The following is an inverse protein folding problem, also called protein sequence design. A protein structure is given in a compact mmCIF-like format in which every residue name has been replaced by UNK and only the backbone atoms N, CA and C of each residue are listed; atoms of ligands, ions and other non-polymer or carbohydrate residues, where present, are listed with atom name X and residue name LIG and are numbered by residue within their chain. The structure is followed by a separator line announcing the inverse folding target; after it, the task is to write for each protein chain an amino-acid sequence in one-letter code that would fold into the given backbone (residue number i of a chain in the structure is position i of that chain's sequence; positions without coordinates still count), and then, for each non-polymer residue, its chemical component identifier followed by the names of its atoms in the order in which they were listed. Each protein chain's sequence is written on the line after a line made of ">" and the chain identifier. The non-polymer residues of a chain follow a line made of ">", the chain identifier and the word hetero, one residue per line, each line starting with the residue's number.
data_IF_054816613943
#
_entry.id   IF_054816613943
#
_cell.length_a   1.000
_cell.length_b   1.000
_cell.length_c   1.000
_cell.angle_alpha   90.00
_cell.angle_beta   90.00
_cell.angle_gamma   90.00
#
_symmetry.space_group_name_H-M   'P 1'
#
loop_
_entity.id
_entity.type
_entity.pdbx_description
1 polymer ?
#
# COMPACT_ATOMS: atom_id res chain seq x y z
N UNK A 1 2.28 9.13 -21.22
CA UNK A 1 3.03 9.76 -21.48
C UNK A 1 4.31 9.67 -20.77
N UNK A 2 5.11 10.52 -20.94
CA UNK A 2 6.86 10.11 -20.05
C UNK A 2 6.44 10.08 -18.47
N UNK A 3 5.31 11.75 -18.35
CA UNK A 3 5.17 11.70 -16.98
C UNK A 3 4.22 10.55 -16.19
N UNK A 4 3.91 9.67 -16.98
CA UNK A 4 2.85 8.78 -16.18
C UNK A 4 4.12 7.65 -15.92
N UNK A 5 5.23 7.52 -17.21
CA UNK A 5 5.87 6.45 -16.83
C UNK A 5 6.98 6.10 -15.61
N UNK A 6 7.17 7.64 -15.52
CA UNK A 6 8.37 7.78 -13.92
C UNK A 6 7.64 8.00 -12.73
N UNK A 7 5.82 7.68 -12.57
CA UNK A 7 5.03 7.38 -11.45
C UNK A 7 4.49 6.42 -11.71
N UNK A 8 4.72 5.51 -12.00
CA UNK A 8 4.08 4.17 -12.07
C UNK A 8 4.90 3.02 -11.51
N UNK A 9 4.59 2.74 -10.76
CA UNK A 9 4.96 1.28 -9.94
C UNK A 9 6.29 0.92 -11.32
N UNK A 10 7.37 0.16 -10.70
CA UNK A 10 8.42 -0.67 -11.73
C UNK A 10 7.70 -2.62 -12.00
N UNK A 11 6.82 -2.89 -10.96
CA UNK A 11 6.18 -3.85 -11.11
C UNK A 11 4.98 -3.60 -10.71
N UNK A 12 3.95 -4.00 -10.94
CA UNK A 12 2.73 -4.02 -11.15
C UNK A 12 1.73 -4.88 -10.28
N UNK A 13 2.21 -6.04 -10.59
CA UNK A 13 1.94 -7.66 -9.81
C UNK A 13 2.32 -6.92 -8.51
N UNK A 14 3.86 -7.10 -8.47
CA UNK A 14 4.44 -6.72 -7.04
C UNK A 14 3.54 -6.43 -6.02
N UNK A 15 3.34 -4.65 -6.41
CA UNK A 15 2.34 -3.80 -5.91
C UNK A 15 1.24 -3.84 -5.58
N UNK A 16 0.25 -5.48 -6.52
CA UNK A 16 -1.14 -5.54 -6.07
C UNK A 16 -1.05 -6.65 -5.44
N UNK A 17 0.50 -7.52 -5.01
CA UNK A 17 0.91 -8.34 -4.31
C UNK A 17 0.25 -8.01 -2.71
N UNK A 18 1.43 -7.10 -2.55
CA UNK A 18 1.77 -6.57 -1.43
C UNK A 18 0.72 -5.60 -1.22
N UNK A 19 -0.48 -5.14 -1.50
CA UNK A 19 -1.43 -4.57 -1.65
C UNK A 19 -2.19 -6.09 -0.88
N UNK A 20 -2.82 -6.78 -1.41
CA UNK A 20 -3.56 -7.87 -0.90
C UNK A 20 -2.80 -8.52 -0.08
N UNK A 21 -1.39 -8.45 0.37
CA UNK A 21 -1.06 -8.69 1.94
C UNK A 21 -1.31 -7.68 3.19
N UNK A 22 -1.04 -6.53 2.51
CA UNK A 22 -2.01 -5.61 3.42
C UNK A 22 -2.89 -5.82 3.81
N UNK A 23 -3.93 -6.06 3.30
CA UNK A 23 -5.21 -5.90 3.48
C UNK A 23 -5.41 -7.68 3.87
N UNK A 24 -5.00 -8.40 4.13
CA UNK A 24 -4.70 -9.66 4.89
C UNK A 24 -5.72 -10.54 3.53
N UNK A 25 -5.80 -10.53 2.46
CA UNK A 25 -6.91 -11.34 1.53
C UNK A 25 -5.63 -11.98 0.92
N UNK A 26 -4.53 -11.61 0.94
CA UNK A 26 -3.61 -13.31 0.42
C UNK A 26 -3.37 -14.70 0.79
N UNK A 27 -3.47 -15.24 -0.21
CA UNK A 27 -3.16 -16.68 0.53
C UNK A 27 -2.06 -17.32 0.53
N UNK A 28 -1.87 -18.84 1.07
CA UNK A 28 -0.25 -19.24 1.01
C UNK A 28 -0.22 -19.91 0.17
N UNK A 29 0.85 -20.13 -0.70
CA UNK A 29 1.31 -20.74 -2.11
C UNK A 29 1.05 -21.98 -2.38
N UNK A 30 1.03 -22.49 -0.79
CA UNK A 30 0.59 -23.99 -1.18
C UNK A 30 -1.20 -23.86 -1.78
N UNK A 31 -1.69 -23.50 -1.48
CA UNK A 31 -3.19 -23.23 -1.74
C UNK A 31 -4.05 -23.94 -2.77
N UNK A 32 -4.17 -25.16 -2.92
CA UNK A 32 -4.90 -26.06 -3.88
C UNK A 32 -5.09 -25.10 -5.38
N UNK A 33 -5.24 -25.25 -6.39
CA UNK A 33 -5.61 -24.51 -7.46
C UNK A 33 -6.83 -23.92 -7.70
N UNK A 34 -8.16 -24.79 -7.18
CA UNK A 34 -9.45 -24.59 -7.46
C UNK A 34 -9.78 -23.56 -6.04
N UNK A 35 -9.12 -23.41 -5.13
CA UNK A 35 -8.97 -22.74 -4.03
C UNK A 35 -8.48 -21.54 -4.34
N UNK A 36 -7.68 -21.23 -5.25
CA UNK A 36 -7.66 -19.42 -5.19
C UNK A 36 -8.82 -18.81 -5.54
N UNK A 37 -8.61 -17.59 -5.02
CA UNK A 37 -9.82 -16.30 -5.85
C UNK A 37 -8.85 -16.20 -7.00
N UNK A 38 -9.90 -15.08 -7.63
CA UNK A 38 -9.10 -14.93 -9.62
C UNK A 38 -7.67 -14.17 -9.50
N UNK A 39 -8.14 -12.97 -7.78
CA UNK A 39 -6.78 -12.07 -8.73
C UNK A 39 -5.09 -12.80 -8.00
N UNK A 40 -5.88 -13.88 -6.43
CA UNK A 40 -4.42 -14.00 -6.13
C UNK A 40 -4.17 -15.86 -6.67
N UNK A 41 -5.07 -16.15 -7.78
CA UNK A 41 -3.94 -17.11 -8.51
C UNK A 41 -3.21 -16.70 -9.50
N UNK A 42 -3.02 -15.50 -9.70
CA UNK A 42 -1.89 -14.64 -10.58
C UNK A 42 -0.53 -14.35 -9.29
N UNK A 43 -1.43 -13.57 -8.74
CA UNK A 43 -0.61 -12.85 -7.63
C UNK A 43 0.17 -14.06 -6.72
N UNK A 44 -0.43 -15.23 -5.91
CA UNK A 44 0.09 -16.15 -5.62
C UNK A 44 1.22 -16.94 -5.98
N UNK A 45 0.31 -17.83 -7.27
CA UNK A 45 1.12 -19.11 -7.64
C UNK A 45 2.19 -18.79 -8.64
N UNK A 46 2.34 -17.18 -9.15
CA UNK A 46 3.55 -16.89 -9.87
C UNK A 46 4.03 -15.54 -9.17
N UNK A 47 3.72 -14.71 -9.14
CA UNK A 47 4.65 -13.82 -8.11
C UNK A 47 5.20 -13.93 -6.98
N UNK A 48 4.08 -14.08 -6.31
CA UNK A 48 5.14 -14.89 -4.66
C UNK A 48 5.59 -16.06 -4.67
N UNK A 49 5.31 -17.61 -5.64
CA UNK A 49 5.92 -18.53 -5.84
C UNK A 49 7.52 -18.12 -6.38
N UNK A 50 7.43 -16.83 -7.63
CA UNK A 50 9.08 -16.36 -7.76
C UNK A 50 9.67 -15.73 -6.79
N UNK A 51 9.35 -15.10 -5.92
CA UNK A 51 9.67 -14.32 -4.36
C UNK A 51 10.54 -15.46 -3.61
N UNK A 52 9.85 -16.66 -3.43
CA UNK A 52 10.16 -17.78 -2.50
C UNK A 52 10.93 -18.54 -3.18
N UNK A 53 11.12 -18.84 -4.53
CA UNK A 53 12.32 -19.48 -5.48
C UNK A 53 12.99 -18.55 -5.06
N UNK A 54 13.30 -17.30 -4.92
CA UNK A 54 14.81 -16.36 -5.17
C UNK A 54 14.92 -16.73 -3.45
N UNK A 55 14.19 -16.70 -2.34
CA UNK A 55 14.55 -17.24 -1.58
C UNK A 55 14.99 -18.26 -1.05
N UNK A 56 14.85 -19.01 -1.91
CA UNK A 56 15.36 -20.61 -2.13
C UNK A 56 16.84 -20.43 -2.62
N UNK A 57 17.12 -20.25 -3.48
CA UNK A 57 18.06 -19.74 -4.04
C UNK A 57 19.11 -19.11 -3.12
N UNK A 58 19.02 -18.01 -2.67
CA UNK A 58 19.67 -16.95 -1.80
C UNK A 58 20.47 -18.23 -0.68
N UNK A 59 19.28 -18.95 -0.09
CA UNK A 59 19.47 -19.55 0.89
C UNK A 59 20.61 -21.07 0.21
N UNK A 60 20.17 -21.70 -0.72
CA UNK A 60 21.24 -22.37 -0.98
C UNK A 60 22.37 -21.97 -1.81
N UNK A 61 22.77 -20.94 -2.58
CA UNK A 61 23.97 -20.06 -3.69
C UNK A 61 23.16 -20.71 -5.19
N UNK A 62 23.13 -19.74 -5.74
CA UNK A 62 23.34 -20.11 -7.25
C UNK A 62 23.15 -21.55 -7.27
N UNK A 63 24.75 -22.39 -7.55
CA UNK A 63 25.32 -23.60 -8.14
C UNK A 63 24.49 -24.48 -7.01
N UNK A 64 24.01 -24.45 -6.41
CA UNK A 64 23.77 -25.62 -5.35
C UNK A 64 22.28 -25.56 -5.53
N UNK A 65 21.53 -24.58 -5.97
CA UNK A 65 20.24 -24.22 -6.84
C UNK A 65 20.03 -25.13 -7.90
N UNK A 66 20.85 -24.64 -9.29
CA UNK A 66 20.92 -25.32 -10.18
C UNK A 66 20.81 -26.68 -10.04
N UNK A 67 22.04 -27.31 -9.49
CA UNK A 67 21.78 -28.66 -8.83
C UNK A 67 20.95 -29.71 -8.36
N UNK A 68 19.95 -28.66 -7.42
CA UNK A 68 18.96 -29.40 -7.05
C UNK A 68 17.95 -29.37 -8.37
N UNK A 69 17.56 -27.74 -9.34
CA UNK A 69 17.05 -27.96 -10.42
C UNK A 69 17.29 -28.91 -11.10
N UNK A 70 18.32 -29.90 -11.35
CA UNK A 70 18.55 -30.01 -12.49
C UNK A 70 18.24 -31.49 -11.60
N UNK A 71 19.04 -32.00 -10.36
CA UNK A 71 18.27 -33.94 -9.90
C UNK A 71 17.04 -34.01 -9.72
N UNK A 72 16.35 -32.51 -9.48
CA UNK A 72 14.66 -32.55 -9.23
C UNK A 72 13.91 -32.49 -10.52
N UNK A 73 14.09 -32.21 -11.78
CA UNK A 73 14.23 -32.50 -12.85
C UNK A 73 14.05 -34.23 -13.60
N UNK A 74 15.62 -34.49 -13.60
CA UNK A 74 15.90 -35.98 -13.65
C UNK A 74 15.16 -36.93 -13.03
N UNK A 75 15.02 -36.29 -11.85
CA UNK A 75 14.13 -37.74 -11.07
C UNK A 75 12.43 -37.50 -11.64
N UNK A 76 12.26 -36.85 -11.80
CA UNK A 76 10.52 -36.82 -11.80
C UNK A 76 10.21 -35.97 -13.01
N UNK A 77 11.14 -36.32 -14.22
CA UNK A 77 10.58 -35.91 -15.61
C UNK A 77 9.48 -36.90 -16.03
N UNK A 78 8.51 -36.43 -16.39
CA UNK A 78 7.20 -37.11 -16.65
C UNK A 78 6.39 -38.09 -15.93
N UNK A 79 6.58 -37.31 -14.32
CA UNK A 79 6.23 -38.03 -12.74
C UNK A 79 5.31 -36.73 -12.49
N UNK A 80 4.49 -37.24 -11.40
CA UNK A 80 3.76 -36.34 -11.02
C UNK A 80 4.02 -36.14 -9.27
N UNK A 81 5.16 -35.17 -8.63
CA UNK A 81 5.79 -35.30 -7.78
C UNK A 81 4.83 -34.35 -6.76
N UNK A 82 4.98 -34.63 -5.38
CA UNK A 82 4.49 -34.07 -4.22
C UNK A 82 5.42 -33.01 -3.91
N UNK A 83 4.99 -31.68 -3.88
CA UNK A 83 5.98 -30.53 -2.99
C UNK A 83 6.60 -31.27 -1.85
N UNK A 84 6.61 -32.52 -1.13
CA UNK A 84 7.45 -32.80 0.19
C UNK A 84 8.69 -33.67 -1.00
N UNK A 85 8.50 -33.70 -2.23
CA UNK A 85 9.44 -34.41 -3.26
C UNK A 85 10.32 -33.43 -3.47
N UNK A 86 9.68 -32.30 -3.63
CA UNK A 86 11.29 -31.43 -3.94
C UNK A 86 11.81 -30.55 -2.95
N UNK A 87 11.25 -30.60 -1.81
CA UNK A 87 11.72 -30.21 -0.35
C UNK A 87 12.76 -31.61 -0.09
N UNK A 88 12.72 -33.10 -0.41
CA UNK A 88 13.98 -34.07 -0.27
C UNK A 88 14.98 -33.58 -0.76
N UNK A 89 15.13 -33.50 -1.82
CA UNK A 89 15.61 -33.35 -3.24
C UNK A 89 17.05 -32.53 -2.44
N UNK A 90 16.12 -31.17 -2.28
CA UNK A 90 16.66 -29.45 -2.08
C UNK A 90 17.65 -29.93 -0.45
N UNK A 91 17.00 -30.68 0.16
CA UNK A 91 17.37 -30.97 1.26
C UNK A 91 18.91 -31.68 1.63
N UNK A 92 18.57 -32.90 0.51
CA UNK A 92 19.46 -34.17 -0.12
C UNK A 92 20.76 -33.45 -0.57
N UNK A 93 20.68 -33.27 -1.38
CA UNK A 93 21.56 -32.41 -2.29
C UNK A 93 22.68 -30.89 -1.63
N UNK A 94 21.65 -30.01 -0.65
CA UNK A 94 22.34 -29.12 -0.26
C UNK A 94 23.19 -29.33 0.85
N UNK A 95 22.48 -30.33 1.76
CA UNK A 95 22.90 -31.17 2.82
C UNK A 95 22.49 -30.10 4.41
N UNK A 96 21.54 -28.90 3.76
CA UNK A 96 20.63 -28.07 4.58
C UNK A 96 19.56 -28.59 5.21
N UNK A 97 19.16 -28.43 6.55
CA UNK A 97 17.68 -28.06 7.24
C UNK A 97 16.88 -27.31 6.32
N UNK A 98 15.75 -27.39 5.53
CA UNK A 98 15.03 -26.16 4.44
C UNK A 98 13.44 -25.99 5.37
N UNK A 99 13.10 -26.74 6.38
CA UNK A 99 12.23 -26.92 7.20
C UNK A 99 10.96 -24.73 7.05
N UNK A 100 12.21 -24.21 7.81
CA UNK A 100 12.01 -23.21 7.94
C UNK A 100 11.45 -22.15 6.78
N UNK A 101 12.10 -22.44 5.21
CA UNK A 101 11.82 -21.90 4.10
C UNK A 101 10.78 -22.32 3.30
N UNK A 102 10.38 -24.03 3.53
CA UNK A 102 9.28 -24.89 2.82
C UNK A 102 8.23 -24.66 4.09
N UNK A 103 8.62 -24.04 4.89
CA UNK A 103 6.87 -23.60 6.29
C UNK A 103 6.73 -22.15 5.43
N UNK A 104 7.16 -21.09 4.59
CA UNK A 104 6.66 -20.29 4.45
C UNK A 104 5.35 -20.44 3.02
N UNK A 105 5.37 -21.58 2.63
CA UNK A 105 4.53 -22.00 1.68
C UNK A 105 3.01 -22.31 2.42
N UNK A 106 3.06 -22.66 3.17
CA UNK A 106 1.73 -22.33 4.23
C UNK A 106 1.60 -21.26 5.24
N UNK A 107 2.24 -20.52 4.98
CA UNK A 107 1.81 -18.64 5.89
C UNK A 107 1.50 -18.16 4.63
N UNK A 108 0.44 -16.93 4.99
CA UNK A 108 -0.12 -15.76 4.56
C UNK A 108 1.26 -14.81 5.06
N UNK A 109 1.35 -13.78 4.17
CA UNK A 109 1.95 -12.68 4.61
C UNK A 109 3.32 -12.57 3.60
N UNK A 110 3.93 -11.29 4.21
CA UNK A 110 5.19 -11.40 3.01
C UNK A 110 6.43 -12.30 3.81
N UNK A 111 7.16 -12.80 2.56
CA UNK A 111 8.19 -13.50 2.77
C UNK A 111 9.27 -12.72 3.03
N UNK A 112 9.70 -11.50 3.29
CA UNK A 112 10.71 -10.79 3.33
C UNK A 112 10.50 -10.11 4.43
N UNK A 113 11.23 -9.70 5.31
CA UNK A 113 10.97 -8.65 6.82
C UNK A 113 10.71 -7.38 6.09
N UNK A 114 10.06 -6.67 6.13
CA UNK A 114 9.56 -5.44 6.15
C UNK A 114 11.09 -4.47 6.33
N UNK A 115 11.18 -4.18 5.18
CA UNK A 115 12.05 -2.84 5.25
C UNK A 115 11.73 -1.51 5.49
N UNK A 116 12.54 -1.02 6.35
CA UNK A 116 12.41 0.62 6.78
C UNK A 116 12.09 1.35 5.56
N UNK A 117 11.07 2.07 5.60
CA UNK A 117 11.05 3.01 4.51
C UNK A 117 11.82 4.54 5.05
N UNK A 118 12.18 5.47 4.39
CA UNK A 118 12.12 6.58 4.03
C UNK A 118 10.98 7.58 3.76
N UNK A 119 11.22 8.52 4.04
CA UNK A 119 10.40 9.39 4.10
C UNK A 119 10.73 10.53 2.85
N UNK A 120 9.70 10.59 1.29
CA UNK A 120 9.74 11.40 0.49
C UNK A 120 8.87 12.76 0.06
N UNK A 121 9.54 13.49 -0.35
CA UNK A 121 8.50 14.45 -0.61
C UNK A 121 8.00 14.84 -2.25
N UNK A 122 6.95 14.59 -2.93
CA UNK A 122 6.64 14.62 -4.00
C UNK A 122 5.77 15.67 -4.39
N UNK A 123 5.13 15.98 -5.92
CA UNK A 123 4.42 16.69 -6.35
C UNK A 123 3.63 15.94 -7.24
N UNK A 124 2.45 15.55 -6.86
CA UNK A 124 1.44 15.05 -7.69
C UNK A 124 0.86 13.78 -7.04
N UNK A 125 0.77 12.66 -7.56
CA UNK A 125 0.60 10.86 -7.55
C UNK A 125 2.07 10.26 -7.69
N UNK A 126 2.10 9.39 -7.27
CA UNK A 126 3.74 8.79 -7.33
C UNK A 126 3.56 7.07 -6.50
N UNK A 127 3.48 6.41 -7.83
CA UNK A 127 3.86 5.08 -7.05
C UNK A 127 5.21 4.30 -6.97
N UNK A 128 6.00 4.37 -7.85
CA UNK A 128 7.36 4.79 -8.04
C UNK A 128 8.15 3.83 -6.53
N UNK A 129 8.58 3.02 -6.29
CA UNK A 129 9.43 2.92 -5.46
C UNK A 129 8.41 2.34 -3.80
N UNK A 130 7.19 2.55 -3.78
CA UNK A 130 6.69 2.59 -3.00
C UNK A 130 7.00 1.46 -1.93
N UNK A 131 7.64 0.48 -2.14
CA UNK A 131 8.10 -0.55 -1.06
C UNK A 131 9.73 -0.27 -0.36
N UNK A 132 10.01 1.17 -1.03
CA UNK A 132 11.33 1.59 -0.26
C UNK A 132 11.27 2.90 0.21
N UNK A 133 10.03 3.64 -0.49
CA UNK A 133 9.52 4.90 0.59
C UNK A 133 7.91 5.15 1.04
N UNK A 134 7.68 6.12 1.77
CA UNK A 134 7.26 6.89 2.16
C UNK A 134 6.46 8.23 1.44
N UNK A 135 5.59 8.57 0.68
CA UNK A 135 5.39 9.38 -0.01
C UNK A 135 4.59 10.60 0.78
N UNK A 136 5.04 11.96 0.71
CA UNK A 136 4.20 12.74 1.16
C UNK A 136 3.90 14.03 -0.14
N UNK A 137 2.55 13.81 -0.85
CA UNK A 137 2.65 14.61 -2.11
C UNK A 137 2.09 15.99 -1.54
N UNK A 138 2.19 16.63 -2.19
CA UNK A 138 2.22 18.64 -2.35
C UNK A 138 2.03 18.98 -3.84
N UNK A 139 0.41 19.40 -3.69
CA UNK A 139 -0.05 19.84 -5.11
C UNK A 139 -0.54 21.19 -4.52
N UNK A 140 -0.65 22.64 -5.64
CA UNK A 140 -1.48 23.58 -5.63
C UNK A 140 -2.95 23.24 -4.86
N UNK A 141 -3.71 23.87 -4.08
CA UNK A 141 -5.09 23.86 -4.08
C UNK A 141 -5.91 25.22 -4.13
N UNK A 142 -6.48 25.69 -4.99
CA UNK A 142 -7.55 26.59 -5.02
C UNK A 142 -9.14 25.89 -4.67
N UNK A 143 -9.38 26.87 -4.15
CA UNK A 143 -11.06 27.15 -3.84
C UNK A 143 -12.02 28.51 -3.89
N UNK A 144 -12.60 28.62 -4.27
CA UNK A 144 -13.78 29.67 -3.73
C UNK A 144 -15.32 29.39 -3.42
N UNK A 145 -15.53 30.43 -2.84
CA UNK A 145 -16.90 30.70 -2.28
C UNK A 145 -17.26 32.29 -2.01
N UNK A 146 -18.52 32.08 -1.65
CA UNK A 146 -19.29 33.77 -1.65
C UNK A 146 -18.55 34.53 -0.04
N UNK A 147 -18.11 33.71 0.53
CA UNK A 147 -17.55 34.49 2.20
C UNK A 147 -15.93 34.56 2.12
N UNK A 148 -15.58 33.57 1.74
CA UNK A 148 -13.90 33.33 1.57
C UNK A 148 -13.07 34.07 0.63
N UNK A 149 -14.22 34.37 -0.95
CA UNK A 149 -13.60 34.65 -2.26
C UNK A 149 -12.85 33.29 -2.97
N UNK A 150 -11.73 34.31 -3.20
CA UNK A 150 -10.64 33.22 -3.81
C UNK A 150 -9.78 32.83 -2.86
N UNK A 151 -9.61 31.19 -2.65
CA UNK A 151 -8.79 30.89 -1.91
C UNK A 151 -7.51 29.97 -2.21
N UNK A 152 -6.53 30.16 -2.11
CA UNK A 152 -4.98 29.69 -2.50
C UNK A 152 -3.89 28.59 -1.40
N UNK A 153 -3.72 27.85 -1.45
CA UNK A 153 -2.89 27.22 -0.71
C UNK A 153 -2.33 25.52 -1.28
N UNK A 154 -2.07 25.23 -0.36
CA UNK A 154 -1.41 23.61 -0.97
C UNK A 154 -2.44 22.92 -0.06
N UNK A 155 -2.20 21.51 -0.78
CA UNK A 155 -2.97 20.01 -0.39
C UNK A 155 -1.93 19.03 -0.44
N UNK A 156 -2.36 18.51 0.76
CA UNK A 156 -0.92 17.50 1.59
C UNK A 156 -1.63 15.87 1.53
N UNK A 157 -1.21 15.25 1.19
CA UNK A 157 -2.05 13.67 1.15
C UNK A 157 -0.32 13.01 1.36
N UNK A 158 -0.90 11.56 1.86
CA UNK A 158 0.31 10.43 1.60
C UNK A 158 -0.74 9.19 1.26
N UNK A 159 -1.74 9.44 0.64
CA UNK A 159 -2.87 8.36 -0.51
C UNK A 159 -1.67 7.66 -1.48
N UNK A 160 -1.35 6.06 -1.37
CA UNK A 160 -0.78 5.45 -2.08
C UNK A 160 -0.98 4.23 -2.06
N UNK A 161 -0.27 3.35 -2.93
CA UNK A 161 -0.73 1.78 -3.22
C UNK A 161 0.67 1.32 -2.90
N UNK A 162 0.39 -0.08 -1.90
CA UNK A 162 -0.14 -0.47 -0.73
C UNK A 162 -0.73 0.56 -0.22
N UNK A 163 -1.77 0.62 0.27
CA UNK A 163 -2.25 1.57 1.38
C UNK A 163 -1.70 1.80 2.61
N UNK A 164 -0.95 3.25 3.33
CA UNK A 164 -0.88 3.34 4.18
C UNK A 164 -1.91 3.48 5.32
N UNK A 165 -1.24 2.92 6.42
CA UNK A 165 -2.72 2.74 7.05
C UNK A 165 -2.84 3.74 8.66
N UNK A 166 -1.87 4.40 8.52
CA UNK A 166 -2.67 6.07 8.54
C UNK A 166 -2.34 7.06 7.45
N UNK A 167 -3.41 7.11 6.90
CA UNK A 167 -3.78 8.59 6.10
C UNK A 167 -3.97 9.53 6.22
N UNK A 168 -3.54 10.30 5.93
CA UNK A 168 -4.12 12.02 5.83
C UNK A 168 -3.94 12.54 4.94
N UNK A 169 -4.87 13.84 4.32
CA UNK A 169 -5.19 14.37 3.79
C UNK A 169 -5.45 16.09 4.35
N UNK A 170 -4.60 17.24 3.76
CA UNK A 170 -5.06 18.50 4.26
C UNK A 170 -4.73 19.70 2.97
N UNK A 171 -5.50 20.38 3.30
CA UNK A 171 -5.58 21.80 2.25
C UNK A 171 -6.00 23.23 2.95
N UNK A 172 -5.01 23.69 3.68
CA UNK A 172 -4.90 24.78 4.23
C UNK A 172 -4.41 25.53 2.95
N UNK A 173 -5.84 26.52 3.03
CA UNK A 173 -5.89 27.85 2.05
C UNK A 173 -5.88 29.06 2.49
N UNK A 174 -5.38 30.04 2.32
CA UNK A 174 -5.28 31.79 2.36
C UNK A 174 -7.10 32.03 1.74
N UNK A 175 -7.80 32.69 2.47
CA UNK A 175 -9.11 32.85 2.04
C UNK A 175 -9.08 34.58 1.81
N UNK A 176 -8.88 35.08 0.49
CA UNK A 176 -8.72 36.18 0.55
C UNK A 176 -10.06 37.72 0.78
N UNK A 177 -11.18 37.09 1.29
CA UNK A 177 -12.22 37.34 1.88
C UNK A 177 -11.95 38.01 3.27
N UNK A 178 -11.76 36.95 3.98
CA UNK A 178 -11.75 37.40 5.51
C UNK A 178 -9.80 37.73 6.01
N UNK A 179 -9.37 37.08 5.07
CA UNK A 179 -7.84 37.41 5.29
C UNK A 179 -7.04 36.57 6.20
N UNK A 180 -8.00 35.33 6.37
CA UNK A 180 -7.33 34.16 6.96
C UNK A 180 -7.36 32.87 6.60
N UNK A 181 -6.53 31.94 7.02
CA UNK A 181 -6.16 30.33 7.34
C UNK A 181 -7.43 29.83 7.37
N UNK A 182 -8.40 29.10 6.14
CA UNK A 182 -9.13 27.92 6.04
C UNK A 182 -9.18 27.08 5.26
N UNK A 183 -9.65 25.98 5.51
CA UNK A 183 -9.45 25.17 4.28
C UNK A 183 -10.26 23.84 5.34
N UNK A 184 -9.48 22.23 4.76
CA UNK A 184 -9.81 20.72 5.32
C UNK A 184 -9.04 20.02 5.51
N UNK A 185 -9.43 19.11 6.28
CA UNK A 185 -8.25 18.16 6.91
C UNK A 185 -9.28 16.64 7.03
N UNK A 186 -8.45 15.40 6.89
CA UNK A 186 -9.01 14.35 7.09
C UNK A 186 -7.37 13.50 7.45
N UNK A 187 -7.59 12.86 8.90
CA UNK A 187 -6.87 11.53 8.93
C UNK A 187 -7.74 10.08 9.18
N UNK A 188 -6.83 9.05 9.18
CA UNK A 188 -7.72 8.00 8.91
C UNK A 188 -6.74 6.79 9.15
N UNK A 189 -7.16 6.00 10.15
CA UNK A 189 -6.34 4.89 10.65
C UNK A 189 -7.16 3.74 10.29
N UNK A 190 -6.18 2.78 9.67
CA UNK A 190 -7.11 1.62 8.93
C UNK A 190 -6.45 0.17 9.49
N UNK A 191 -7.26 -0.39 9.64
CA UNK A 191 -6.70 -1.57 10.90
C UNK A 191 -7.51 -2.97 9.76
N UNK A 192 -6.75 -4.26 9.66
CA UNK A 192 -7.57 -5.34 8.99
C UNK A 192 -7.16 -6.11 10.45
N UNK A 193 -8.22 -6.22 11.41
CA UNK A 193 -8.62 -7.73 11.88
C UNK A 193 -8.88 -8.88 11.65
N UNK A 194 -7.97 -10.33 11.99
CA UNK A 194 -8.27 -11.74 11.74
C UNK A 194 -7.49 -11.53 9.99
N UNK A 195 -7.85 -12.76 9.94
CA UNK A 195 -7.07 -13.11 8.31
C UNK A 195 -7.93 -13.62 6.96
N UNK A 196 -9.12 -12.24 7.08
CA UNK A 196 -10.45 -12.37 5.84
C UNK A 196 -10.72 -11.38 5.58
N UNK A 197 -9.75 -10.40 5.95
CA UNK A 197 -10.00 -9.03 4.77
C UNK A 197 -10.83 -7.97 5.54
N UNK A 198 -11.08 -8.32 6.69
CA UNK A 198 -12.01 -7.43 7.76
C UNK A 198 -11.60 -6.12 7.69
N UNK A 199 -12.00 -5.40 7.29
CA UNK A 199 -11.72 -3.61 7.96
C UNK A 199 -12.17 -2.69 8.96
N UNK A 200 -11.35 -2.55 9.60
CA UNK A 200 -12.05 -1.13 10.60
C UNK A 200 -10.97 0.20 10.06
N UNK A 201 -11.71 0.82 10.29
CA UNK A 201 -11.28 2.52 9.89
C UNK A 201 -11.76 3.43 10.67
N UNK A 202 -11.09 4.34 11.48
CA UNK A 202 -11.34 5.46 12.47
C UNK A 202 -10.89 6.27 11.51
N UNK A 203 -11.24 7.63 11.70
CA UNK A 203 -11.41 8.88 11.12
C UNK A 203 -11.84 10.00 11.80
N UNK A 204 -11.09 11.06 11.40
CA UNK A 204 -11.42 12.60 12.33
C UNK A 204 -11.26 13.27 10.68
N UNK A 205 -12.56 14.10 10.21
CA UNK A 205 -12.22 14.87 9.42
C UNK A 205 -12.53 16.36 9.80
N UNK A 206 -12.12 17.16 9.39
CA UNK A 206 -12.30 18.72 10.12
C UNK A 206 -12.11 19.58 8.63
N UNK A 207 -13.53 20.78 8.68
CA UNK A 207 -13.27 21.96 8.18
C UNK A 207 -13.23 22.96 8.80
N UNK A 208 -12.76 24.13 7.99
CA UNK A 208 -12.99 25.65 8.42
C UNK A 208 -13.38 26.51 6.70
N UNK A 209 -14.40 27.09 7.55
CA UNK A 209 -14.99 28.08 6.06
C UNK A 209 -15.61 29.35 6.41
N UNK A 210 -15.69 30.42 6.11
CA UNK A 210 -16.75 31.31 6.18
C UNK A 210 -17.97 30.82 5.31
N UNK A 211 -19.14 31.06 6.47
CA UNK A 211 -20.47 30.75 6.56
C UNK A 211 -21.52 32.11 5.79
N UNK A 212 -21.26 33.23 6.32
CA UNK A 212 -22.28 34.16 6.29
C UNK A 212 -20.78 35.85 6.58
N UNK A 213 -21.37 36.60 6.20
CA UNK A 213 -20.68 38.26 6.12
C UNK A 213 -21.85 39.32 6.43
N UNK A 214 -21.72 39.43 7.26
CA UNK A 214 -21.98 40.69 7.84
C UNK A 214 -21.28 42.43 7.71
N UNK A 215 -22.10 43.65 7.16
CA UNK A 215 -21.81 44.98 7.01
C UNK A 215 -21.83 45.60 8.58
N UNK A 216 -21.02 45.54 9.49
CA UNK A 216 -21.62 46.89 10.86
C UNK A 216 -21.86 48.22 10.73
N UNK A 217 -22.41 49.17 11.69
CA UNK A 217 -22.30 50.48 11.53
C UNK A 217 -21.60 51.05 11.42
N UNK A 218 -19.92 50.67 10.97
CA UNK A 218 -18.78 51.58 10.89
C UNK A 218 -18.56 51.24 9.46
N UNK A 219 -18.93 50.22 8.53
CA UNK A 219 -19.02 49.99 7.35
C UNK A 219 -17.60 48.98 7.16
N UNK A 220 -17.43 47.91 8.43
CA UNK A 220 -16.36 46.85 8.73
C UNK A 220 -16.93 45.51 8.16
N UNK A 221 -16.54 44.91 7.49
CA UNK A 221 -17.23 43.34 7.17
C UNK A 221 -16.86 42.34 7.99
N UNK A 222 -17.58 41.66 8.97
CA UNK A 222 -17.55 40.72 9.78
C UNK A 222 -17.78 39.54 9.17
N UNK A 223 -16.35 38.84 9.09
CA UNK A 223 -17.10 37.23 8.88
C UNK A 223 -17.55 36.25 10.05
N UNK A 224 -18.71 35.46 9.90
CA UNK A 224 -18.70 34.26 10.57
C UNK A 224 -18.46 32.51 10.30
N UNK A 225 -17.26 32.67 10.68
CA UNK A 225 -17.01 31.03 10.93
C UNK A 225 -17.54 30.17 10.59
N UNK A 226 -17.68 28.66 9.93
CA UNK A 226 -17.90 27.60 10.04
C UNK A 226 -16.90 26.53 10.85
N UNK A 227 -17.04 25.78 11.73
CA UNK A 227 -16.23 24.59 11.80
C UNK A 227 -16.90 23.42 11.77
N UNK A 228 -16.46 22.70 11.24
CA UNK A 228 -17.09 20.93 11.84
C UNK A 228 -16.46 19.92 11.63
N UNK A 229 -16.38 19.27 12.38
CA UNK A 229 -15.64 17.90 13.05
C UNK A 229 -16.27 16.91 13.33
N UNK A 230 -15.93 16.16 12.05
CA UNK A 230 -16.66 14.43 11.75
C UNK A 230 -15.94 13.36 11.95
N UNK A 231 -15.93 12.79 13.21
CA UNK A 231 -15.32 11.44 13.43
C UNK A 231 -16.77 10.62 12.80
N UNK A 232 -15.45 8.98 12.79
CA UNK A 232 -15.98 8.30 11.83
C UNK A 232 -15.43 6.92 12.01
N UNK A 233 -16.17 6.17 11.82
CA UNK A 233 -16.12 4.25 12.12
C UNK A 233 -16.77 3.98 11.46
N UNK A 234 -16.34 2.82 10.47
CA UNK A 234 -16.49 2.22 9.35
C UNK A 234 -16.20 0.78 9.15
N UNK A 235 -17.01 -0.08 9.81
CA UNK A 235 -16.57 -1.36 9.81
C UNK A 235 -17.05 -2.21 8.89
#
# INVERSE_FOLDING_TARGET
>A
SAFIKKRAPENIELTALETQIKIKKDQPIETPSENFSQLNYNLIAYTKAAEWMELLERELTTPVFDSVMHVYYQTYKFKHPYPSNFKDIAETVSGKNLDSIFNLLKTKGSLQKPVKKDLRFTTFFSLKETDKHNYIFIAPAVGYNVYDKTMIGVLLHNYTLPYNKLQFLAAPMYATGPKEINGLGRVSYTMYPGNNGQKVEVAVAGEKFEADSFTDSTGKVNYQPFTKIAPTLKY
#
